data_IF_659947030443
#
_entry.id   IF_659947030443
#
_cell.length_a   1.000
_cell.length_b   1.000
_cell.length_c   1.000
_cell.angle_alpha   90.00
_cell.angle_beta   90.00
_cell.angle_gamma   90.00
#
_symmetry.space_group_name_H-M   'P 1'
#
loop_
_entity.id
_entity.type
_entity.pdbx_description
1 polymer ?
#
# COMPACT_ATOMS: atom_id res chain seq x y z
N UNK A 1 0.33 0.00 -18.50
CA UNK A 1 0.92 -1.10 -17.91
C UNK A 1 0.04 -1.33 -17.29
N UNK A 2 -0.28 -2.89 -17.54
CA UNK A 2 -0.52 -3.71 -16.33
C UNK A 2 0.34 -3.77 -15.10
N UNK A 3 -0.21 -3.66 -13.75
CA UNK A 3 0.36 -3.36 -12.40
C UNK A 3 1.06 -5.23 -11.74
N UNK A 4 2.19 -4.58 -11.70
CA UNK A 4 2.78 -6.19 -10.91
C UNK A 4 2.20 -7.02 -10.25
N UNK A 5 0.64 -6.55 -8.88
CA UNK A 5 0.09 -7.40 -9.01
C UNK A 5 -0.93 -8.21 -9.91
N UNK A 6 -1.08 -7.66 -11.14
CA UNK A 6 -1.92 -8.69 -11.97
C UNK A 6 -1.10 -10.43 -12.71
N UNK A 7 -0.06 -9.71 -12.60
CA UNK A 7 1.15 -10.90 -13.20
C UNK A 7 1.32 -11.63 -11.94
N UNK A 8 1.20 -11.15 -10.71
CA UNK A 8 1.52 -12.23 -9.67
C UNK A 8 0.21 -12.91 -9.04
N UNK A 9 -0.95 -12.45 -9.52
CA UNK A 9 -1.78 -13.20 -9.30
C UNK A 9 -3.00 -13.94 -10.79
N UNK A 10 -2.20 -13.65 -11.64
CA UNK A 10 -2.76 -14.07 -13.16
C UNK A 10 -3.87 -13.68 -13.33
N UNK A 11 -4.37 -12.06 -12.93
CA UNK A 11 -5.57 -11.79 -13.42
C UNK A 11 -5.36 -10.85 -14.53
N UNK A 12 -6.20 -11.11 -15.92
CA UNK A 12 -6.28 -10.13 -17.03
C UNK A 12 -7.36 -9.60 -17.34
N UNK A 13 -7.06 -7.99 -16.90
CA UNK A 13 -8.06 -7.31 -16.48
C UNK A 13 -7.66 -6.35 -17.91
N UNK A 14 -9.27 -6.43 -18.70
CA UNK A 14 -9.16 -5.81 -19.93
C UNK A 14 -9.59 -4.23 -19.42
N UNK A 15 -9.88 -3.67 -18.32
CA UNK A 15 -10.30 -2.23 -18.10
C UNK A 15 -9.43 -2.04 -16.29
N UNK A 16 -9.22 -1.07 -16.26
CA UNK A 16 -8.82 -0.58 -15.12
C UNK A 16 -9.44 0.95 -14.91
N UNK A 17 -9.31 1.49 -13.86
CA UNK A 17 -9.81 2.57 -13.24
C UNK A 17 -9.37 3.55 -13.60
N UNK A 18 -8.34 3.95 -14.87
CA UNK A 18 -8.73 5.02 -15.39
C UNK A 18 -9.76 4.89 -16.43
N UNK A 19 -10.28 4.02 -16.60
CA UNK A 19 -11.47 3.85 -17.42
C UNK A 19 -13.20 4.45 -17.03
N UNK A 20 -12.81 4.54 -15.31
CA UNK A 20 -13.89 4.85 -14.61
C UNK A 20 -13.64 6.12 -14.47
N UNK A 21 -12.39 6.55 -14.03
CA UNK A 21 -11.92 8.19 -13.90
C UNK A 21 -12.76 8.97 -15.39
N UNK A 22 -12.37 8.31 -16.48
CA UNK A 22 -12.83 8.74 -17.79
C UNK A 22 -14.34 8.75 -17.73
N UNK A 23 -15.11 8.04 -17.53
CA UNK A 23 -16.57 8.01 -17.48
C UNK A 23 -16.63 6.81 -18.21
N UNK A 24 -15.84 5.80 -18.77
CA UNK A 24 -15.95 5.01 -20.08
C UNK A 24 -16.82 4.00 -19.24
N UNK A 25 -16.47 3.38 -17.88
CA UNK A 25 -16.98 2.11 -17.28
C UNK A 25 -17.01 2.52 -15.65
N UNK A 26 -17.84 1.74 -15.47
CA UNK A 26 -18.78 1.34 -13.76
C UNK A 26 -16.63 0.97 -13.36
N UNK A 27 -17.21 1.11 -11.57
CA UNK A 27 -16.59 0.43 -10.90
C UNK A 27 -16.39 -0.97 -10.68
N UNK A 28 -17.64 -1.91 -10.97
CA UNK A 28 -17.81 -3.02 -10.65
C UNK A 28 -17.67 -3.69 -12.14
N UNK A 29 -17.45 -3.26 -13.11
CA UNK A 29 -17.01 -3.49 -14.41
C UNK A 29 -15.40 -4.26 -14.34
N UNK A 30 -14.40 -3.07 -13.90
CA UNK A 30 -13.22 -3.20 -13.66
C UNK A 30 -12.89 -4.05 -12.62
N UNK A 31 -13.39 -4.08 -11.58
CA UNK A 31 -13.01 -5.29 -10.16
C UNK A 31 -12.87 -6.48 -11.03
N UNK A 32 -12.38 -6.83 -10.57
CA UNK A 32 -11.86 -8.67 -11.13
C UNK A 32 -11.32 -9.03 -9.32
N UNK A 33 -12.16 -10.63 -9.81
CA UNK A 33 -11.65 -11.60 -8.65
C UNK A 33 -10.33 -11.87 -8.56
N UNK A 34 -9.96 -11.98 -7.60
CA UNK A 34 -9.00 -12.29 -6.91
C UNK A 34 -8.74 -13.91 -6.15
N UNK A 35 -7.81 -14.17 -5.64
CA UNK A 35 -7.67 -15.54 -4.99
C UNK A 35 -8.52 -15.34 -3.71
N UNK A 36 -9.29 -16.67 -2.83
CA UNK A 36 -10.15 -15.95 -1.44
C UNK A 36 -10.79 -15.14 -1.31
N UNK A 37 -11.34 -14.77 -2.34
CA UNK A 37 -12.80 -13.72 -2.49
C UNK A 37 -12.10 -12.17 -2.64
N UNK A 38 -10.77 -12.12 -2.69
CA UNK A 38 -10.14 -10.53 -3.00
C UNK A 38 -10.59 -9.73 -4.23
N UNK A 39 -11.24 -8.61 -3.78
CA UNK A 39 -11.29 -8.21 -4.98
C UNK A 39 -10.13 -6.77 -5.74
N UNK A 40 -9.83 -7.32 -6.82
CA UNK A 40 -8.80 -6.40 -7.42
C UNK A 40 -9.19 -5.43 -8.67
N UNK A 41 -8.77 -4.12 -8.28
CA UNK A 41 -8.68 -3.31 -9.07
C UNK A 41 -7.11 -3.16 -10.10
N UNK A 42 -7.22 -3.12 -10.93
CA UNK A 42 -5.90 -3.00 -12.10
C UNK A 42 -5.59 -1.44 -11.63
N UNK A 43 -4.68 -0.86 -11.45
CA UNK A 43 -4.05 0.81 -11.32
C UNK A 43 -3.80 0.74 -13.44
N UNK A 44 -4.20 2.24 -13.30
CA UNK A 44 -3.45 2.93 -14.45
C UNK A 44 -1.94 3.16 -14.40
N UNK A 45 -1.54 2.88 -15.44
CA UNK A 45 0.21 3.43 -15.84
C UNK A 45 -0.15 4.97 -15.50
N UNK A 46 0.74 5.52 -15.09
CA UNK A 46 0.67 6.96 -15.10
C UNK A 46 -0.65 7.49 -14.35
N UNK A 47 -1.04 7.05 -13.20
CA UNK A 47 -1.74 7.72 -12.32
C UNK A 47 -1.15 9.12 -11.76
N UNK A 48 -0.31 9.56 -12.61
CA UNK A 48 0.50 10.86 -12.42
C UNK A 48 -0.57 12.11 -12.84
N UNK A 49 -1.68 11.55 -13.90
CA UNK A 49 -2.82 12.27 -14.29
C UNK A 49 -3.77 12.46 -13.12
N UNK A 50 -3.78 11.41 -11.99
CA UNK A 50 -4.82 12.10 -10.95
C UNK A 50 -4.32 13.25 -10.33
N UNK A 51 -3.37 13.77 -10.46
CA UNK A 51 -2.99 15.10 -9.76
C UNK A 51 -3.77 16.23 -11.11
N UNK A 52 -3.82 15.61 -12.18
CA UNK A 52 -4.42 16.82 -13.47
C UNK A 52 -6.10 16.44 -13.39
N UNK A 53 -6.88 15.26 -13.05
CA UNK A 53 -7.94 15.09 -13.36
C UNK A 53 -9.11 16.54 -12.80
N UNK A 54 -9.96 16.33 -13.43
CA UNK A 54 -11.17 17.55 -13.35
C UNK A 54 -12.06 17.53 -12.28
N UNK A 55 -12.26 18.68 -11.65
CA UNK A 55 -13.28 18.28 -10.61
C UNK A 55 -14.54 17.62 -11.30
N UNK A 56 -15.06 17.02 -12.42
CA UNK A 56 -16.05 16.26 -12.62
C UNK A 56 -15.61 14.94 -12.55
N UNK A 57 -14.27 14.67 -12.91
CA UNK A 57 -13.98 13.37 -12.80
C UNK A 57 -13.49 12.88 -11.66
N UNK A 58 -13.39 14.08 -10.97
CA UNK A 58 -12.40 13.79 -9.22
C UNK A 58 -13.90 13.42 -8.36
N UNK A 59 -15.19 14.20 -8.63
CA UNK A 59 -16.28 14.08 -8.06
C UNK A 59 -16.81 12.37 -8.51
N UNK A 60 -16.42 11.55 -9.68
CA UNK A 60 -17.23 10.42 -10.23
C UNK A 60 -16.13 9.44 -9.34
N UNK A 61 -14.96 9.38 -9.28
CA UNK A 61 -14.01 8.92 -8.84
C UNK A 61 -14.44 9.07 -7.01
N UNK A 62 -14.40 9.87 -6.47
CA UNK A 62 -15.35 9.70 -5.18
C UNK A 62 -16.60 9.12 -5.06
N UNK A 63 -17.50 9.08 -5.89
CA UNK A 63 -18.94 8.65 -5.41
C UNK A 63 -18.36 6.36 -5.48
N UNK A 64 -18.20 6.53 -6.71
CA UNK A 64 -16.75 5.31 -7.22
C UNK A 64 -16.83 4.46 -5.56
N UNK A 65 -15.74 5.42 -5.44
CA UNK A 65 -15.14 4.93 -4.18
C UNK A 65 -15.72 5.20 -3.15
N UNK A 66 -16.71 5.59 -2.45
CA UNK A 66 -17.79 5.61 -1.48
C UNK A 66 -17.99 4.89 -1.29
N UNK A 67 -18.76 3.68 -2.72
CA UNK A 67 -19.59 3.19 -2.46
C UNK A 67 -19.42 1.63 -2.39
N UNK A 68 -17.37 1.62 -2.98
CA UNK A 68 -16.39 0.62 -2.70
C UNK A 68 -16.03 0.50 -1.02
N UNK A 69 -16.52 1.48 -0.15
CA UNK A 69 -16.11 1.83 1.01
C UNK A 69 -17.44 1.14 1.74
N UNK A 70 -18.40 0.83 1.36
CA UNK A 70 -19.36 0.32 1.81
C UNK A 70 -19.53 -0.80 2.10
N UNK A 71 -18.88 -1.41 0.68
CA UNK A 71 -18.82 -2.95 0.98
C UNK A 71 -17.60 -3.57 1.14
N UNK A 72 -16.54 -2.84 2.13
CA UNK A 72 -15.05 -3.16 2.34
C UNK A 72 -14.83 -2.77 3.83
N UNK A 73 -14.54 -4.14 4.19
CA UNK A 73 -13.60 -3.66 5.54
C UNK A 73 -12.21 -2.70 5.28
N UNK A 74 -11.60 -3.10 4.36
CA UNK A 74 -10.05 -3.23 4.09
C UNK A 74 -10.33 -2.71 2.45
N UNK A 75 -9.32 -1.62 2.00
CA UNK A 75 -8.68 -1.30 1.42
C UNK A 75 -7.08 -1.08 1.35
N UNK A 76 -6.29 -1.98 0.22
CA UNK A 76 -5.54 -2.16 0.62
C UNK A 76 -4.57 -0.77 -0.63
N UNK A 77 -3.70 -0.34 -1.12
CA UNK A 77 -3.50 0.61 -1.85
C UNK A 77 -2.37 -0.14 -2.21
N UNK A 78 -1.51 -0.60 -3.44
CA UNK A 78 0.20 -0.49 -3.66
C UNK A 78 0.36 0.91 -4.29
N UNK A 79 1.37 1.02 -3.83
CA UNK A 79 1.34 2.50 -4.68
C UNK A 79 3.07 2.07 -5.26
N UNK A 80 2.92 3.10 -6.09
CA UNK A 80 4.40 3.34 -6.73
C UNK A 80 5.69 3.35 -5.79
N UNK A 81 6.90 3.06 -6.70
CA UNK A 81 8.46 3.78 -5.45
C UNK A 81 8.26 5.26 -5.65
N UNK A 82 8.85 5.18 -4.52
CA UNK A 82 9.26 7.01 -4.24
C UNK A 82 8.69 8.26 -3.62
N UNK A 83 8.71 8.94 -3.85
CA UNK A 83 8.04 10.37 -3.49
C UNK A 83 7.68 11.20 -4.47
N UNK A 84 7.03 10.73 -5.63
CA UNK A 84 5.79 11.53 -6.39
C UNK A 84 5.13 11.77 -5.63
N UNK A 85 4.03 13.26 -6.58
CA UNK A 85 2.82 13.32 -5.77
C UNK A 85 1.94 12.64 -5.52
N UNK A 86 1.63 12.21 -6.45
CA UNK A 86 0.53 11.03 -6.55
C UNK A 86 0.80 10.01 -5.48
N UNK A 87 1.89 9.46 -5.21
CA UNK A 87 2.47 8.42 -4.31
C UNK A 87 2.13 8.81 -2.10
N UNK A 88 2.92 10.08 -2.43
CA UNK A 88 2.63 10.82 -1.36
C UNK A 88 0.89 11.37 -1.43
N UNK A 89 0.15 11.52 -1.90
CA UNK A 89 -1.29 12.24 -1.82
C UNK A 89 -1.98 10.53 -1.41
N UNK A 90 -1.62 9.51 -1.63
CA UNK A 90 -2.77 8.40 -1.14
C UNK A 90 -2.34 8.11 -0.13
N UNK A 91 -1.09 8.15 0.07
CA UNK A 91 -0.23 8.00 1.56
C UNK A 91 -0.97 9.41 2.41
N UNK A 92 -0.96 10.42 2.55
CA UNK A 92 -1.72 11.43 3.24
C UNK A 92 -3.42 10.82 3.31
N UNK A 93 -3.76 10.44 2.47
CA UNK A 93 -5.13 9.75 2.78
C UNK A 93 -5.57 8.67 3.61
N UNK A 94 -3.77 7.73 3.36
CA UNK A 94 -5.03 6.51 4.36
C UNK A 94 -4.60 6.60 5.76
N UNK A 95 -5.88 6.01 6.15
CA UNK A 95 -5.80 5.85 7.46
C UNK A 95 -4.54 4.79 8.54
N UNK A 96 -3.70 4.35 7.57
CA UNK A 96 -2.27 3.94 8.07
C UNK A 96 -1.13 3.80 6.53
N UNK A 97 -0.21 3.99 7.14
CA UNK A 97 0.77 4.20 6.13
C UNK A 97 1.82 2.67 6.39
N UNK A 98 1.82 1.81 5.70
CA UNK A 98 3.42 0.50 5.74
C UNK A 98 4.27 1.36 5.00
N UNK A 99 5.68 1.48 5.10
CA UNK A 99 6.81 2.08 4.26
C UNK A 99 7.57 0.17 4.28
N UNK A 100 8.16 0.01 3.22
CA UNK A 100 8.66 -1.55 3.34
C UNK A 100 9.89 -0.63 2.96
N UNK A 101 11.22 -1.72 3.56
CA UNK A 101 12.29 -1.23 3.04
C UNK A 101 13.23 -2.66 3.18
N UNK A 102 14.26 -2.35 3.41
CA UNK A 102 15.46 -4.01 3.02
C UNK A 102 16.61 -3.31 3.70
N UNK A 103 17.88 -4.53 4.43
CA UNK A 103 18.68 -4.33 5.03
C UNK A 103 19.77 -3.30 4.21
N UNK A 104 19.28 -3.10 2.84
CA UNK A 104 20.14 -2.49 1.96
C UNK A 104 20.38 -0.70 2.67
N UNK A 105 21.42 0.04 2.29
CA UNK A 105 21.75 1.17 3.07
C UNK A 105 20.42 2.44 2.25
N UNK A 106 20.97 1.72 0.77
CA UNK A 106 19.94 2.73 0.07
C UNK A 106 18.14 3.31 0.30
N UNK A 107 17.97 1.09 0.21
CA UNK A 107 16.22 1.30 0.64
C UNK A 107 16.40 1.63 1.41
N UNK A 108 16.90 1.86 3.20
CA UNK A 108 16.80 2.51 3.86
C UNK A 108 17.19 3.84 3.75
N UNK A 109 17.33 4.78 3.00
CA UNK A 109 17.35 6.41 2.96
C UNK A 109 15.76 6.25 2.00
N UNK A 110 15.49 5.76 1.36
CA UNK A 110 14.64 6.38 0.89
C UNK A 110 13.33 5.99 1.48
N UNK A 111 13.29 4.73 2.15
CA UNK A 111 12.03 4.75 3.31
C UNK A 111 12.01 6.14 4.41
N UNK A 112 13.20 6.23 4.96
CA UNK A 112 13.22 7.23 5.30
C UNK A 112 13.31 8.37 5.14
N UNK A 113 13.43 8.77 3.65
CA UNK A 113 13.09 9.86 2.53
C UNK A 113 11.42 10.14 2.31
N UNK A 114 10.61 8.77 2.07
CA UNK A 114 9.22 9.30 2.44
C UNK A 114 8.63 9.44 3.55
N UNK A 115 9.25 9.05 4.57
CA UNK A 115 8.97 8.87 6.23
C UNK A 115 9.18 10.24 6.76
N UNK A 116 9.83 11.44 6.14
CA UNK A 116 10.36 12.60 5.74
C UNK A 116 9.49 13.56 5.41
N UNK A 117 8.86 13.25 4.34
CA UNK A 117 7.84 13.73 3.63
C UNK A 117 6.81 13.69 4.35
N UNK A 118 6.13 12.90 4.33
CA UNK A 118 4.95 12.33 5.04
C UNK A 118 4.36 13.34 6.71
N UNK A 119 6.09 12.80 7.28
CA UNK A 119 6.29 13.75 8.55
C UNK A 119 5.86 15.16 8.20
N UNK A 120 6.55 16.06 7.34
CA UNK A 120 6.77 17.50 6.87
C UNK A 120 4.99 18.19 6.41
N UNK A 121 4.75 16.76 5.74
CA UNK A 121 3.31 16.95 5.08
C UNK A 121 2.25 17.02 6.48
N UNK A 122 2.95 16.95 7.78
CA UNK A 122 1.29 16.24 8.78
C UNK A 122 0.69 15.51 8.64
N UNK A 123 1.33 14.52 8.33
CA UNK A 123 0.37 13.02 8.33
C UNK A 123 0.69 12.92 9.88
N UNK A 124 -0.72 12.44 10.19
CA UNK A 124 -1.33 11.97 11.76
C UNK A 124 -1.00 10.99 12.12
N UNK A 125 -1.65 9.60 10.81
CA UNK A 125 -1.81 8.42 11.13
C UNK A 125 -0.72 7.88 11.11
N UNK A 126 -0.83 6.58 12.06
CA UNK A 126 -0.05 5.98 12.14
C UNK A 126 1.07 5.28 10.91
N UNK A 127 2.59 5.83 11.03
CA UNK A 127 3.15 5.02 9.78
C UNK A 127 4.14 4.07 10.48
N UNK A 128 4.33 3.12 9.94
CA UNK A 128 5.03 1.72 10.33
C UNK A 128 5.57 1.57 9.19
N UNK A 129 6.91 0.58 9.90
CA UNK A 129 7.97 0.26 8.94
C UNK A 129 7.83 -1.52 8.79
N UNK A 130 8.15 -2.09 7.46
CA UNK A 130 7.91 -3.25 7.45
C UNK A 130 9.65 -3.59 6.76
N UNK A 131 10.14 -4.47 7.71
CA UNK A 131 11.77 -4.62 7.42
C UNK A 131 11.72 -6.30 6.37
N UNK A 132 11.71 -5.98 4.65
CA UNK A 132 11.66 -7.13 3.53
C UNK A 132 13.07 -7.62 3.41
N UNK A 133 13.18 -9.18 2.75
CA UNK A 133 14.29 -9.74 2.82
C UNK A 133 15.80 -9.70 3.55
N UNK A 134 15.33 -9.53 4.96
CA UNK A 134 16.21 -9.71 6.26
C UNK A 134 17.01 -11.22 6.06
N UNK A 135 17.82 -11.64 6.25
CA UNK A 135 18.73 -12.70 6.69
C UNK A 135 18.42 -13.18 8.22
N UNK A 136 17.57 -12.46 9.01
CA UNK A 136 17.38 -12.82 10.59
C UNK A 136 16.41 -11.90 10.58
N UNK A 137 15.69 -12.48 12.04
CA UNK A 137 14.66 -11.65 12.67
C UNK A 137 15.62 -10.62 13.53
N UNK A 138 16.69 -11.30 13.91
CA UNK A 138 17.48 -9.58 14.42
C UNK A 138 17.94 -9.04 13.32
N UNK A 139 18.43 -9.25 12.40
CA UNK A 139 18.57 -8.11 10.93
C UNK A 139 17.69 -7.04 10.67
N UNK A 140 16.66 -7.55 11.00
CA UNK A 140 15.65 -6.62 10.55
C UNK A 140 14.86 -6.06 11.48
N UNK A 141 14.94 -6.52 12.57
CA UNK A 141 14.95 -5.82 13.73
C UNK A 141 16.10 -4.14 14.19
N UNK A 142 17.25 -4.81 14.13
CA UNK A 142 18.27 -3.82 13.90
C UNK A 142 17.86 -2.66 13.00
N UNK A 143 17.97 -2.95 12.08
CA UNK A 143 17.33 -2.01 10.58
C UNK A 143 15.94 -1.56 10.96
N UNK A 144 15.16 -1.83 11.43
CA UNK A 144 13.70 -1.02 12.06
C UNK A 144 14.19 -0.26 12.97
N UNK A 145 14.85 -0.79 14.35
CA UNK A 145 15.59 0.39 15.13
C UNK A 145 16.09 1.60 14.60
N UNK A 146 17.12 1.42 13.68
CA UNK A 146 18.02 2.69 13.11
C UNK A 146 17.32 3.61 12.46
N UNK A 147 15.85 2.48 11.93
CA UNK A 147 15.16 4.08 10.80
C UNK A 147 14.58 4.43 11.69
N UNK A 148 13.85 4.06 12.77
CA UNK A 148 12.82 4.59 13.94
C UNK A 148 13.59 5.90 14.84
N UNK A 149 14.92 5.57 15.35
CA UNK A 149 15.74 6.38 16.18
C UNK A 149 16.30 7.55 15.12
N UNK A 150 16.50 7.54 13.96
CA UNK A 150 17.40 8.68 12.82
C UNK A 150 15.50 9.29 12.75
N UNK A 151 14.31 8.70 12.18
CA UNK A 151 13.14 9.07 12.69
C UNK A 151 12.51 10.08 13.53
N UNK A 152 12.88 9.73 15.03
CA UNK A 152 12.68 10.40 16.53
C UNK A 152 13.68 11.66 16.30
N UNK A 153 14.75 11.09 16.32
CA UNK A 153 16.23 12.11 16.08
C UNK A 153 15.91 13.44 15.35
N UNK A 154 15.30 13.41 14.39
CA UNK A 154 15.48 14.15 13.10
C UNK A 154 13.82 15.21 13.03
N UNK A 155 12.72 14.17 13.10
CA UNK A 155 11.42 14.36 12.58
C UNK A 155 10.41 14.35 13.79
N UNK A 156 11.18 14.36 15.14
CA UNK A 156 10.33 13.97 16.61
C UNK A 156 8.77 13.51 15.82
N UNK A 157 9.02 12.13 15.33
CA UNK A 157 7.70 11.42 15.10
C UNK A 157 7.71 10.02 15.50
N UNK A 158 6.78 8.80 15.61
CA UNK A 158 7.28 7.97 16.12
C UNK A 158 6.93 7.14 15.08
N UNK A 159 7.44 5.76 14.20
CA UNK A 159 7.78 5.23 13.83
C UNK A 159 7.06 3.74 14.65
N UNK A 160 6.26 3.31 13.74
CA UNK A 160 5.88 1.82 14.22
C UNK A 160 6.05 0.22 13.71
N UNK A 161 6.58 -0.39 14.37
CA UNK A 161 6.84 -1.89 13.70
C UNK A 161 5.95 -2.59 13.45
N UNK A 162 6.04 -3.23 11.82
CA UNK A 162 4.86 -4.03 11.14
C UNK A 162 5.56 -5.14 11.11
N UNK A 163 6.70 -5.35 10.97
CA UNK A 163 7.45 -6.80 11.37
C UNK A 163 8.70 -7.03 10.29
N UNK A 164 9.16 -8.09 10.26
CA UNK A 164 10.03 -8.58 9.50
C UNK A 164 9.77 -9.78 8.45
N UNK A 165 9.91 -9.62 7.13
CA UNK A 165 10.18 -10.56 6.37
C UNK A 165 11.44 -11.08 6.18
N UNK A 166 11.68 -12.28 6.25
CA UNK A 166 12.91 -12.73 5.91
C UNK A 166 13.08 -13.55 4.13
N UNK A 167 14.10 -13.17 3.61
CA UNK A 167 14.82 -13.56 2.36
C UNK A 167 14.02 -15.17 2.32
N UNK A 168 13.20 -15.70 1.40
CA UNK A 168 12.47 -16.80 1.06
C UNK A 168 12.86 -17.16 -1.09
N UNK A 169 13.64 -17.90 -1.24
CA UNK A 169 13.76 -18.45 -2.39
C UNK A 169 12.37 -18.85 -3.16
N UNK A 170 11.56 -19.10 -2.17
CA UNK A 170 9.96 -19.72 -2.66
C UNK A 170 9.34 -18.85 -3.19
N UNK A 171 9.42 -17.35 -2.29
CA UNK A 171 9.16 -15.80 -2.59
C UNK A 171 9.23 -15.58 -4.64
N UNK A 172 10.34 -15.60 -4.90
CA UNK A 172 10.70 -15.27 -6.58
C UNK A 172 10.26 -17.03 -7.02
N UNK A 173 10.21 -18.48 -6.74
CA UNK A 173 9.50 -19.40 -7.17
C UNK A 173 7.84 -19.22 -7.11
N UNK A 174 7.36 -18.82 -6.53
CA UNK A 174 5.82 -18.54 -6.10
C UNK A 174 5.69 -17.26 -7.53
N UNK A 175 6.13 -16.48 -7.88
CA UNK A 175 6.21 -15.34 -8.53
C UNK A 175 6.35 -15.56 -9.89
N UNK A 176 7.20 -16.26 -10.07
CA UNK A 176 7.06 -17.00 -11.34
C UNK A 176 6.32 -17.64 -12.09
N UNK A 177 5.53 -18.89 -10.71
CA UNK A 177 4.33 -19.11 -11.50
C UNK A 177 3.25 -18.65 -10.83
N UNK A 178 2.94 -17.17 -10.87
CA UNK A 178 2.15 -16.43 -11.30
C UNK A 178 0.83 -16.79 -10.17
N UNK A 179 1.48 -17.16 -8.73
CA UNK A 179 0.75 -17.53 -7.72
C UNK A 179 1.36 -16.78 -6.31
N UNK A 180 0.67 -16.36 -5.80
CA UNK A 180 0.89 -15.43 -4.31
C UNK A 180 1.60 -16.50 -3.68
N UNK A 181 2.64 -16.26 -2.93
CA UNK A 181 3.34 -17.21 -2.06
C UNK A 181 2.94 -17.79 -0.83
N UNK A 182 1.53 -17.15 -0.25
CA UNK A 182 1.13 -17.67 0.77
C UNK A 182 0.05 -19.06 0.04
N UNK A 183 -0.07 -18.96 -1.13
CA UNK A 183 -1.36 -20.07 -1.69
C UNK A 183 -0.28 -20.94 -2.53
N UNK A 184 0.95 -20.64 -2.51
CA UNK A 184 1.87 -21.76 -3.58
C UNK A 184 2.49 -21.88 -2.19
N UNK A 185 3.18 -21.78 -1.19
CA UNK A 185 3.82 -22.60 -0.26
C UNK A 185 2.98 -22.35 1.21
N UNK A 186 1.96 -22.54 1.77
CA UNK A 186 0.92 -21.97 2.93
C UNK A 186 1.56 -22.34 4.38
N UNK A 187 2.91 -23.63 4.40
CA UNK A 187 3.58 -23.95 5.45
C UNK A 187 5.06 -23.65 5.54
N UNK A 188 5.37 -22.40 4.54
CA UNK A 188 6.82 -21.60 4.46
C UNK A 188 6.65 -20.64 5.61
N UNK A 189 7.83 -20.36 6.00
CA UNK A 189 8.30 -19.39 7.09
C UNK A 189 7.45 -17.81 6.64
N UNK A 190 7.79 -17.57 5.63
CA UNK A 190 7.80 -16.10 5.20
C UNK A 190 5.49 -16.32 4.89
N UNK A 191 5.05 -17.26 4.83
CA UNK A 191 3.61 -17.30 4.66
C UNK A 191 3.41 -16.68 6.42
N UNK A 192 3.83 -17.55 6.80
CA UNK A 192 3.75 -17.09 8.93
C UNK A 192 4.07 -15.74 9.20
N UNK A 193 4.89 -15.21 8.23
CA UNK A 193 5.56 -13.84 8.29
C UNK A 193 4.47 -12.68 7.98
N UNK A 194 3.69 -13.38 6.95
CA UNK A 194 2.82 -12.60 5.96
C UNK A 194 1.65 -12.46 6.61
N UNK A 195 0.78 -13.49 7.94
CA UNK A 195 -0.20 -14.12 8.03
C UNK A 195 0.19 -12.55 9.83
N UNK A 196 1.40 -13.02 10.11
CA UNK A 196 1.71 -12.16 11.46
C UNK A 196 1.72 -10.80 11.43
N UNK A 197 2.13 -10.36 10.04
CA UNK A 197 2.01 -8.85 9.64
C UNK A 197 0.31 -8.54 9.68
N UNK A 198 0.05 -9.27 8.69
CA UNK A 198 -1.66 -9.02 8.44
C UNK A 198 -2.33 -9.03 10.07
N UNK A 199 -2.10 -9.61 10.85
CA UNK A 199 -2.59 -9.68 11.85
C UNK A 199 -2.86 -8.22 12.82
N UNK A 200 -0.93 -8.05 12.97
CA UNK A 200 -0.97 -6.98 13.05
C UNK A 200 -1.56 -5.53 12.59
N UNK A 201 -1.79 -5.29 11.34
CA UNK A 201 -2.26 -4.11 10.64
C UNK A 201 -3.49 -4.20 10.92
N UNK A 202 -4.62 -5.64 10.86
CA UNK A 202 -5.86 -5.45 11.27
C UNK A 202 -6.04 -5.28 13.01
N UNK A 203 -5.09 -5.49 13.63
CA UNK A 203 -5.37 -5.31 14.64
C UNK A 203 -4.70 -3.52 15.58
N UNK A 204 -4.45 -2.96 14.58
CA UNK A 204 -4.03 -1.40 14.49
C UNK A 204 -5.08 -0.60 14.31
N UNK A 205 -6.62 -1.19 14.50
CA UNK A 205 -7.77 -0.03 13.90
C UNK A 205 -7.84 1.10 14.68
N UNK A 206 -7.36 2.59 14.44
CA UNK A 206 -7.78 3.26 14.89
C UNK A 206 -9.20 3.41 14.89
N UNK A 207 -9.95 4.13 15.85
CA UNK A 207 -11.17 4.22 16.33
C UNK A 207 -11.89 5.16 15.17
N UNK A 208 -13.15 4.77 15.20
CA UNK A 208 -13.91 4.94 14.27
C UNK A 208 -14.40 6.60 14.28
N UNK A 209 -13.55 7.23 14.06
CA UNK A 209 -14.31 8.64 13.10
C UNK A 209 -14.67 8.57 11.79
N UNK A 210 -16.13 8.78 11.63
CA UNK A 210 -16.82 8.27 10.62
C UNK A 210 -16.95 9.60 10.15
N UNK A 211 -16.41 11.13 10.50
CA UNK A 211 -16.30 12.12 9.26
C UNK A 211 -15.32 12.24 8.19
N UNK A 212 -14.12 11.80 8.34
CA UNK A 212 -13.28 11.70 7.80
C UNK A 212 -12.52 10.46 6.73
N UNK A 213 -13.68 10.40 6.11
CA UNK A 213 -13.03 8.75 5.13
C UNK A 213 -12.06 9.16 4.15
N UNK A 214 -11.55 8.28 3.38
CA UNK A 214 -10.04 7.73 3.21
C UNK A 214 -10.05 8.56 1.76
N UNK A 215 -11.13 8.65 1.01
CA UNK A 215 -11.43 8.89 -0.30
C UNK A 215 -11.93 10.82 0.02
N UNK A 216 -12.36 11.74 1.11
CA UNK A 216 -12.58 12.68 1.54
C UNK A 216 -10.87 13.27 1.30
N UNK A 217 -10.11 12.40 2.16
CA UNK A 217 -8.94 13.46 2.60
C UNK A 217 -8.05 13.28 1.21
N UNK A 218 -8.22 12.04 0.08
CA UNK A 218 -7.78 12.45 -1.26
C UNK A 218 -7.79 13.35 -2.04
N UNK A 219 -9.46 14.44 -1.98
CA UNK A 219 -9.95 14.89 -2.50
C UNK A 219 -9.44 16.43 -1.92
N UNK A 220 -9.23 16.10 -0.45
CA UNK A 220 -8.69 17.43 -0.44
C UNK A 220 -7.15 17.79 -1.09
N UNK A 221 -6.47 16.52 -0.98
CA UNK A 221 -5.46 16.79 -1.63
C UNK A 221 -5.28 17.51 -3.39
N UNK A 222 -6.46 17.00 -3.72
CA UNK A 222 -6.62 17.41 -5.44
C UNK A 222 -6.80 18.76 -5.66
N UNK A 223 -7.38 19.37 -4.45
CA UNK A 223 -7.71 20.41 -4.25
C UNK A 223 -6.50 21.66 -3.98
#
# INVERSE_FOLDING_TARGET
SLGNLDLVMDIRSKYNISHVISGHKRMDEIIQPGPKGLRVICGASGLDRLADISELEQRRLLDHLSRLQEETDTILIDTAAGISTSVIGFCLAADQVLVVTTPEAAAMADAYGVIKVLVRKRYRQPISLVVNMARSMAEGKQVYQRVADVTRRFLQANLYFAGVLLKDERLCTAVRARKPVVLAYPKAQISSSFASLAARVAGARSGDTQDDSFFRRVMRWLN
#
